data_IF_362178685769
#
_entry.id   IF_362178685769
#
_cell.length_a   1.000
_cell.length_b   1.000
_cell.length_c   1.000
_cell.angle_alpha   90.00
_cell.angle_beta   90.00
_cell.angle_gamma   90.00
#
_symmetry.space_group_name_H-M   'P 1'
#
loop_
_entity.id
_entity.type
_entity.pdbx_description
1 polymer ?
#
# COMPACT_ATOMS: atom_id res chain seq x y z
N UNK A 1 -1.26 25.33 4.54
CA UNK A 1 -1.11 24.09 4.84
C UNK A 1 0.21 22.85 4.81
N UNK A 2 0.30 22.80 6.12
CA UNK A 2 1.98 21.70 6.21
C UNK A 2 1.58 20.53 5.93
N UNK A 3 2.29 20.20 4.94
CA UNK A 3 1.99 18.86 4.54
C UNK A 3 2.92 17.86 5.17
N UNK A 4 2.79 16.88 5.95
CA UNK A 4 2.70 16.55 7.38
C UNK A 4 3.78 15.32 6.31
N UNK A 5 4.99 14.80 6.65
CA UNK A 5 5.54 13.78 5.91
C UNK A 5 4.84 12.60 6.37
N UNK A 6 5.14 11.25 5.39
CA UNK A 6 4.45 9.96 5.68
C UNK A 6 5.01 9.62 6.67
N UNK A 7 4.40 8.79 7.24
CA UNK A 7 4.79 8.41 8.81
C UNK A 7 5.18 6.93 8.58
N UNK A 8 5.87 6.55 9.54
CA UNK A 8 7.29 5.39 9.40
C UNK A 8 6.26 4.13 8.69
N UNK A 9 5.23 3.89 9.40
CA UNK A 9 4.16 2.95 9.08
C UNK A 9 3.86 3.06 7.40
N UNK A 10 3.47 4.23 6.92
CA UNK A 10 2.91 4.89 5.74
C UNK A 10 3.99 4.32 4.18
N UNK A 11 5.23 5.08 4.99
CA UNK A 11 6.56 3.79 3.88
C UNK A 11 7.26 2.71 4.38
N UNK A 12 6.60 2.08 5.30
CA UNK A 12 6.84 0.63 5.30
C UNK A 12 5.78 -0.31 4.23
N UNK A 13 4.67 0.68 4.27
CA UNK A 13 3.20 0.01 3.49
C UNK A 13 3.76 -0.10 1.75
N UNK A 14 4.75 1.21 1.65
CA UNK A 14 4.95 1.47 -0.18
C UNK A 14 6.14 0.51 0.52
N UNK A 15 7.15 0.31 1.04
CA UNK A 15 8.20 -0.53 1.01
C UNK A 15 8.00 -1.96 0.94
N UNK A 16 6.98 -2.44 1.59
CA UNK A 16 6.61 -3.74 1.06
C UNK A 16 5.70 -3.83 -0.25
N UNK A 17 5.30 -2.82 -0.90
CA UNK A 17 4.64 -3.63 -2.18
C UNK A 17 5.63 -3.08 -3.55
N UNK A 18 6.76 -2.45 -3.16
CA UNK A 18 8.47 -2.34 -3.80
C UNK A 18 9.28 -3.95 -4.00
N UNK A 19 8.64 -5.27 -2.80
CA UNK A 19 9.06 -5.88 -2.86
C UNK A 19 8.75 -7.07 -3.58
N UNK A 20 9.18 -7.77 -4.31
CA UNK A 20 9.09 -9.45 -5.12
C UNK A 20 8.26 -10.54 -4.12
N UNK A 21 7.40 -11.00 -4.43
CA UNK A 21 7.08 -11.96 -3.62
C UNK A 21 7.10 -13.56 -4.44
N UNK A 22 8.23 -14.19 -4.22
CA UNK A 22 7.76 -15.30 -4.92
C UNK A 22 7.01 -16.67 -4.04
N UNK A 23 6.43 -16.58 -2.98
CA UNK A 23 5.47 -17.31 -2.91
C UNK A 23 4.46 -17.05 -2.28
N UNK A 24 3.14 -18.04 -2.47
CA UNK A 24 1.96 -17.42 -1.84
C UNK A 24 2.25 -17.35 -0.31
N UNK A 25 1.31 -16.15 0.35
CA UNK A 25 1.36 -15.74 1.49
C UNK A 25 2.67 -15.30 2.20
N UNK A 26 3.67 -14.72 1.22
CA UNK A 26 4.82 -14.39 2.12
C UNK A 26 4.64 -13.14 2.22
N UNK A 27 3.87 -12.25 1.27
CA UNK A 27 3.07 -10.64 1.34
C UNK A 27 2.51 -10.60 2.68
N UNK A 28 1.60 -11.26 2.61
CA UNK A 28 0.81 -11.37 4.18
C UNK A 28 1.17 -11.90 5.35
N UNK A 29 2.50 -13.05 5.41
CA UNK A 29 3.09 -13.10 6.72
C UNK A 29 4.10 -12.04 6.83
N UNK A 30 4.97 -11.18 6.11
CA UNK A 30 5.67 -9.92 5.86
C UNK A 30 4.96 -8.96 6.72
N UNK A 31 3.34 -8.51 6.19
CA UNK A 31 2.62 -7.85 6.57
C UNK A 31 2.26 -7.95 7.76
N UNK A 32 1.97 -8.83 8.39
CA UNK A 32 1.80 -9.26 9.66
C UNK A 32 3.04 -9.15 10.76
N UNK A 33 4.32 -9.79 10.55
CA UNK A 33 5.53 -9.82 11.19
C UNK A 33 6.06 -8.27 11.16
N UNK A 34 5.86 -7.28 10.10
CA UNK A 34 6.86 -6.36 10.08
C UNK A 34 5.94 -4.63 10.18
N UNK A 35 4.79 -4.67 10.15
CA UNK A 35 3.56 -4.24 10.31
C UNK A 35 2.78 -4.20 11.60
N UNK A 36 2.79 -5.66 11.98
CA UNK A 36 1.50 -6.02 12.51
C UNK A 36 0.51 -5.88 12.44
N UNK A 37 0.11 -5.84 10.61
CA UNK A 37 -1.32 -5.43 10.78
C UNK A 37 -2.23 -6.80 9.80
N UNK A 38 -3.61 -6.61 10.12
CA UNK A 38 -3.78 -7.69 9.13
C UNK A 38 -4.33 -7.33 7.66
N UNK A 39 -4.52 -8.31 6.89
CA UNK A 39 -4.62 -8.05 5.46
C UNK A 39 -5.17 -6.86 5.04
N UNK A 40 -7.06 -7.30 5.69
CA UNK A 40 -7.93 -5.97 5.63
C UNK A 40 -6.89 -4.66 5.82
N UNK A 41 -6.68 -3.82 6.58
CA UNK A 41 -5.97 -3.17 7.51
C UNK A 41 -5.28 -2.45 6.56
N UNK A 42 -3.91 -3.40 6.21
CA UNK A 42 -3.31 -3.20 5.03
C UNK A 42 -3.67 -2.51 3.73
N UNK A 43 -4.81 -3.50 3.33
CA UNK A 43 -5.15 -2.87 1.96
C UNK A 43 -5.72 -1.61 1.82
N UNK A 44 -6.49 -1.34 3.32
CA UNK A 44 -7.30 0.21 3.40
C UNK A 44 -6.57 1.09 3.72
N UNK A 45 -5.33 0.76 4.03
CA UNK A 45 -4.16 1.69 4.24
C UNK A 45 -3.76 2.21 2.68
N UNK A 46 -3.47 1.21 2.24
CA UNK A 46 -2.83 0.97 1.27
C UNK A 46 -3.64 2.02 -0.21
N UNK A 47 -4.81 1.41 -0.17
CA UNK A 47 -5.89 1.81 -0.75
C UNK A 47 -5.88 3.92 -0.51
N UNK A 48 -5.83 3.67 0.82
CA UNK A 48 -5.79 5.56 1.15
C UNK A 48 -4.85 6.33 0.39
N UNK A 49 -2.95 5.34 0.69
CA UNK A 49 -1.59 6.12 0.53
C UNK A 49 -2.22 6.41 -1.13
N UNK A 50 -2.80 5.51 -2.00
CA UNK A 50 -2.89 5.20 -3.41
C UNK A 50 -3.45 6.80 -3.78
N UNK A 51 -4.03 7.23 -3.27
CA UNK A 51 -4.98 8.82 -3.49
C UNK A 51 -4.07 10.03 -2.63
N UNK A 52 -3.24 9.74 -1.78
CA UNK A 52 -2.61 10.29 -1.47
C UNK A 52 -1.71 11.37 -1.47
N UNK A 53 -1.59 12.60 -1.55
CA UNK A 53 -0.62 13.52 -2.52
C UNK A 53 0.38 13.51 -2.04
N UNK A 54 0.77 13.32 -0.62
CA UNK A 54 1.94 12.91 -0.09
C UNK A 54 2.95 11.41 -0.84
N UNK A 55 2.29 10.35 -0.76
CA UNK A 55 2.46 9.38 -1.16
C UNK A 55 3.01 9.03 -3.07
N UNK A 56 1.98 10.12 -3.52
CA UNK A 56 2.39 10.67 -5.05
C UNK A 56 3.77 11.50 -5.07
N UNK A 57 3.87 12.26 -4.15
CA UNK A 57 5.19 12.74 -4.41
C UNK A 57 6.45 11.94 -3.85
N UNK A 58 6.21 11.17 -3.39
CA UNK A 58 7.44 10.13 -2.39
C UNK A 58 7.62 9.13 -3.67
N UNK A 59 6.60 8.53 -4.06
CA UNK A 59 6.85 7.50 -4.70
C UNK A 59 5.50 7.38 -6.39
N UNK A 60 5.76 7.92 -7.27
CA UNK A 60 4.61 8.40 -8.47
C UNK A 60 4.57 7.45 -9.11
N UNK A 61 5.25 7.18 -9.34
CA UNK A 61 5.66 5.62 -10.31
C UNK A 61 4.75 4.36 -9.53
N UNK A 62 5.00 4.34 -8.29
CA UNK A 62 4.87 3.05 -7.71
C UNK A 62 3.13 3.14 -7.16
N UNK A 63 2.70 4.41 -6.80
CA UNK A 63 1.01 5.15 -6.92
C UNK A 63 0.65 4.73 -8.16
N UNK A 64 1.60 5.04 -9.00
CA UNK A 64 0.70 5.08 -10.21
C UNK A 64 0.29 3.35 -10.82
N UNK A 65 1.18 3.15 -10.63
CA UNK A 65 1.34 1.15 -11.16
C UNK A 65 0.37 0.46 -10.51
N UNK A 66 0.02 0.77 -8.76
CA UNK A 66 -1.36 0.24 -7.73
C UNK A 66 -2.02 0.53 -8.18
N UNK A 67 -2.39 2.31 -8.21
CA UNK A 67 -3.55 2.61 -9.06
C UNK A 67 -4.21 1.69 -10.14
N UNK A 68 -3.32 1.29 -11.27
CA UNK A 68 -3.65 0.77 -12.42
C UNK A 68 -3.80 -0.74 -11.59
N UNK A 69 -3.19 -1.44 -11.09
CA UNK A 69 -3.20 -2.42 -10.48
C UNK A 69 -4.84 -2.34 -9.77
N UNK A 70 -5.48 -1.72 -9.53
CA UNK A 70 -6.50 -1.33 -8.59
C UNK A 70 -8.13 -1.56 -8.99
N UNK A 71 -8.03 -1.17 -10.78
CA UNK A 71 -8.75 -1.45 -11.65
C UNK A 71 -8.52 -2.12 -12.77
N UNK A 72 -9.35 -3.09 -12.45
CA UNK A 72 -10.03 -4.10 -12.99
C UNK A 72 -11.98 -4.72 -12.28
N UNK A 73 -12.61 -3.69 -13.03
CA UNK A 73 -14.13 -4.23 -12.51
C UNK A 73 -14.71 -5.53 -11.60
N UNK A 74 -13.48 -5.00 -10.18
CA UNK A 74 -14.10 -5.81 -9.08
C UNK A 74 -14.94 -4.70 -7.74
N UNK A 75 -15.93 -4.84 -8.54
CA UNK A 75 -16.94 -4.73 -6.76
C UNK A 75 -16.60 -5.23 -5.37
N UNK A 76 -16.10 -4.12 -4.56
CA UNK A 76 -16.54 -4.67 -4.05
C UNK A 76 -17.36 -4.74 -3.32
N UNK A 77 -18.20 -5.71 -3.36
CA UNK A 77 -19.68 -6.14 -3.12
C UNK A 77 -19.71 -5.38 -1.82
N UNK A 78 -21.22 -4.90 -1.22
CA UNK A 78 -21.26 -4.16 0.16
C UNK A 78 -20.61 -3.99 1.70
#
# INVERSE_FOLDING_TARGET
>A
MTVQPLTETERAVLALEKRTWRRPGSKERAIRRELGMGAVEYHLRLNALLDDPRAIAAEPALTRRLREQRDPGGTLAP
#
